data_IF_474585268106
#
_entry.id   IF_474585268106
#
_cell.length_a   1.000
_cell.length_b   1.000
_cell.length_c   1.000
_cell.angle_alpha   90.00
_cell.angle_beta   90.00
_cell.angle_gamma   90.00
#
_symmetry.space_group_name_H-M   'P 1'
#
loop_
_entity.id
_entity.type
_entity.pdbx_description
1 polymer ?
#
# COMPACT_ATOMS: atom_id res chain seq x y z
N UNK A 1 -60.49 -7.80 0.94
CA UNK A 1 -58.82 -7.27 1.87
C UNK A 1 -58.44 -5.90 1.26
N UNK A 2 -58.05 -5.04 2.72
CA UNK A 2 -58.63 -3.75 2.98
C UNK A 2 -56.98 -3.34 2.10
N UNK A 3 -57.68 -2.35 1.56
CA UNK A 3 -56.70 -1.43 0.84
C UNK A 3 -55.56 -0.86 1.35
N UNK A 4 -54.46 -0.61 1.86
CA UNK A 4 -53.41 -0.21 2.53
C UNK A 4 -54.10 1.24 2.16
N UNK A 5 -53.70 1.96 3.17
CA UNK A 5 -54.51 3.62 3.53
C UNK A 5 -52.57 4.30 2.78
N UNK A 6 -52.97 5.61 1.95
CA UNK A 6 -52.10 6.00 1.51
C UNK A 6 -50.72 6.38 2.10
N UNK A 7 -50.65 6.70 3.93
CA UNK A 7 -49.69 7.04 4.55
C UNK A 7 -48.95 5.52 4.91
N UNK A 8 -49.38 4.45 5.17
CA UNK A 8 -48.90 3.03 5.15
C UNK A 8 -48.12 2.65 3.80
N UNK A 9 -48.62 2.71 3.09
CA UNK A 9 -47.69 2.97 1.38
C UNK A 9 -46.54 3.93 1.64
N UNK A 10 -46.72 4.81 1.71
CA UNK A 10 -45.55 6.04 2.08
C UNK A 10 -44.66 5.01 3.41
N UNK A 11 -45.26 4.45 4.30
CA UNK A 11 -43.84 4.45 5.29
C UNK A 11 -43.47 3.13 5.00
N UNK A 12 -43.86 2.23 4.20
CA UNK A 12 -43.22 0.97 3.50
C UNK A 12 -42.25 1.30 2.71
N UNK A 13 -42.70 2.53 1.90
CA UNK A 13 -41.88 2.93 0.42
C UNK A 13 -40.36 3.51 1.00
N UNK A 14 -40.49 4.51 2.66
CA UNK A 14 -39.18 4.91 3.12
C UNK A 14 -38.37 3.74 3.81
N UNK A 15 -39.29 3.02 4.22
CA UNK A 15 -38.14 1.43 4.98
C UNK A 15 -38.09 0.75 4.43
N UNK A 16 -38.04 0.72 2.72
CA UNK A 16 -37.88 -0.51 2.03
C UNK A 16 -36.17 0.63 1.25
N UNK A 17 -36.37 1.53 0.90
CA UNK A 17 -35.35 2.55 0.63
C UNK A 17 -34.24 2.64 1.36
N UNK A 18 -34.49 2.96 2.83
CA UNK A 18 -33.45 2.73 4.21
C UNK A 18 -33.05 1.31 4.09
N UNK A 19 -33.70 0.52 4.18
CA UNK A 19 -32.82 -0.85 3.78
C UNK A 19 -32.59 -1.42 2.44
N UNK A 20 -32.30 -0.89 1.79
CA UNK A 20 -31.79 -1.11 0.30
C UNK A 20 -30.48 -0.16 0.41
N UNK A 21 -30.48 1.23 1.21
CA UNK A 21 -29.44 2.02 1.81
C UNK A 21 -28.09 0.97 2.08
N UNK A 22 -28.85 0.81 3.57
CA UNK A 22 -28.03 -0.14 4.74
C UNK A 22 -27.23 -1.06 3.83
N UNK A 23 -27.90 -2.09 3.07
CA UNK A 23 -27.64 -3.27 2.08
C UNK A 23 -26.26 -2.76 1.03
N UNK A 24 -26.56 -1.73 0.42
CA UNK A 24 -25.56 -0.80 -0.55
C UNK A 24 -24.28 -0.58 0.58
N UNK A 25 -24.39 -0.16 1.19
CA UNK A 25 -23.13 0.46 2.22
C UNK A 25 -22.61 -0.52 2.96
N UNK A 26 -23.55 -1.29 3.44
CA UNK A 26 -22.85 -2.62 3.78
C UNK A 26 -22.06 -3.80 2.89
N UNK A 27 -22.53 -3.49 1.58
CA UNK A 27 -21.80 -4.51 0.54
C UNK A 27 -20.46 -3.40 -0.11
N UNK A 28 -20.79 -2.30 0.21
CA UNK A 28 -20.00 -1.40 -0.38
C UNK A 28 -18.57 -1.26 0.75
N UNK A 29 -19.06 -1.61 2.15
CA UNK A 29 -17.99 -1.89 3.31
C UNK A 29 -17.02 -2.77 3.20
N UNK A 30 -18.10 -3.92 2.87
CA UNK A 30 -17.34 -5.37 2.49
C UNK A 30 -16.28 -5.48 1.56
N UNK A 31 -16.70 -5.47 0.18
CA UNK A 31 -15.41 -5.10 -0.62
C UNK A 31 -14.56 -3.96 -0.51
N UNK A 32 -14.62 -2.85 0.48
CA UNK A 32 -13.51 -1.66 0.50
C UNK A 32 -12.54 -2.58 1.56
N UNK A 33 -13.08 -3.51 2.59
CA UNK A 33 -12.30 -3.88 3.56
C UNK A 33 -11.55 -4.83 3.00
N UNK A 34 -12.24 -5.80 2.08
CA UNK A 34 -11.20 -6.83 1.50
C UNK A 34 -10.05 -6.38 0.31
N UNK A 35 -10.33 -5.29 0.18
CA UNK A 35 -9.23 -4.72 -1.12
C UNK A 35 -8.32 -4.13 -0.37
N UNK A 36 -8.76 -3.12 1.19
CA UNK A 36 -7.50 -2.72 1.42
C UNK A 36 -6.59 -3.47 2.95
N UNK A 37 -6.98 -5.09 2.71
CA UNK A 37 -6.45 -5.72 3.30
C UNK A 37 -5.26 -6.41 2.67
N UNK A 38 -5.80 -6.39 0.81
CA UNK A 38 -5.33 -7.08 0.20
C UNK A 38 -3.91 -5.82 -0.49
N UNK A 39 -4.79 -4.80 -0.46
CA UNK A 39 -3.62 -3.42 -0.46
C UNK A 39 -2.36 -3.61 0.49
N UNK A 40 -2.62 -4.29 1.45
CA UNK A 40 -1.82 -4.08 2.56
C UNK A 40 -0.82 -5.12 2.31
N UNK A 41 -1.53 -6.38 2.31
CA UNK A 41 -0.60 -7.49 2.44
C UNK A 41 0.64 -7.75 2.14
N UNK A 42 1.15 -6.90 1.11
CA UNK A 42 2.57 -7.22 0.88
C UNK A 42 3.60 -6.06 2.24
N UNK A 43 3.38 -5.69 2.45
CA UNK A 43 3.50 -5.00 3.34
C UNK A 43 3.74 -5.36 4.88
N UNK A 44 2.49 -5.62 5.20
CA UNK A 44 2.50 -6.78 6.57
C UNK A 44 3.37 -7.21 7.35
N UNK A 45 4.36 -8.06 6.71
CA UNK A 45 5.39 -8.80 7.45
C UNK A 45 6.25 -7.93 8.19
N UNK A 46 6.43 -6.50 7.23
CA UNK A 46 7.86 -6.08 8.03
C UNK A 46 7.53 -5.28 9.41
N UNK A 47 5.77 -5.35 9.72
CA UNK A 47 5.53 -4.31 10.37
C UNK A 47 4.58 -4.75 11.84
N UNK A 48 4.35 -6.48 11.45
CA UNK A 48 3.84 -7.47 12.42
C UNK A 48 4.89 -8.32 12.99
N UNK A 49 5.04 -8.60 14.52
CA UNK A 49 5.36 -9.27 15.19
C UNK A 49 3.82 -10.07 15.89
N UNK A 50 3.56 -11.47 15.61
CA UNK A 50 2.48 -12.28 15.86
C UNK A 50 3.14 -12.91 17.33
N UNK A 51 4.84 -13.48 17.24
CA UNK A 51 5.57 -14.13 18.36
C UNK A 51 4.52 -14.08 19.94
N UNK A 52 4.01 -13.13 20.25
CA UNK A 52 3.50 -13.20 21.65
C UNK A 52 1.54 -13.26 21.23
N UNK A 53 1.04 -13.35 20.04
CA UNK A 53 -0.42 -13.54 19.73
C UNK A 53 -0.52 -12.59 18.80
N UNK A 54 -1.84 -11.82 18.10
CA UNK A 54 -2.23 -10.59 17.14
C UNK A 54 -1.62 -9.76 17.54
N UNK A 55 -0.37 -9.19 16.39
CA UNK A 55 -0.26 -7.77 17.03
C UNK A 55 -1.18 -6.60 16.32
N UNK A 56 -2.15 -6.41 16.99
CA UNK A 56 -2.86 -5.41 16.59
C UNK A 56 -2.30 -3.74 16.08
N UNK A 57 -1.25 -3.41 17.33
CA UNK A 57 -1.05 -2.38 17.00
C UNK A 57 -0.32 -2.22 15.60
N UNK A 58 0.93 -3.16 15.17
CA UNK A 58 1.23 -3.11 13.52
C UNK A 58 0.14 -3.08 12.67
N UNK A 59 -0.83 -3.94 12.56
CA UNK A 59 -1.65 -3.79 11.70
C UNK A 59 -2.67 -2.55 11.64
N UNK A 60 -2.92 -1.88 12.91
CA UNK A 60 -3.34 -1.08 12.89
C UNK A 60 -2.59 0.04 11.75
N UNK A 61 -1.25 0.40 12.07
CA UNK A 61 -0.04 1.15 11.52
C UNK A 61 -0.21 1.14 10.20
N UNK A 62 -0.13 -0.07 9.73
CA UNK A 62 -0.22 -0.90 8.33
C UNK A 62 -1.75 -0.33 7.72
N UNK A 63 -2.52 -0.61 8.15
CA UNK A 63 -4.04 -0.47 7.87
C UNK A 63 -4.13 1.30 7.56
N UNK A 64 -3.67 1.84 8.39
CA UNK A 64 -3.74 3.43 8.38
C UNK A 64 -2.79 3.93 7.48
N UNK A 65 -1.55 3.31 7.05
CA UNK A 65 -0.90 3.87 5.77
C UNK A 65 -1.77 3.50 4.73
N UNK A 66 -2.25 2.09 4.49
CA UNK A 66 -3.40 1.72 3.63
C UNK A 66 -4.07 2.89 2.51
N UNK A 67 -5.38 2.79 4.15
CA UNK A 67 -6.30 4.01 4.16
C UNK A 67 -5.92 5.59 3.45
N UNK A 68 -4.47 6.05 4.12
CA UNK A 68 -3.82 7.38 3.31
C UNK A 68 -3.62 7.22 2.12
N UNK A 69 -3.00 6.50 1.58
CA UNK A 69 -2.48 5.82 0.12
C UNK A 69 -3.81 5.38 -0.70
N UNK A 70 -5.17 5.41 -0.20
CA UNK A 70 -6.07 4.91 -0.95
C UNK A 70 -7.04 6.05 -1.49
N UNK A 71 -7.21 6.95 -0.13
CA UNK A 71 -7.46 8.21 -0.15
C UNK A 71 -6.60 9.22 -0.77
N UNK A 72 -5.88 9.33 -0.74
CA UNK A 72 -4.80 10.46 -2.13
C UNK A 72 -5.08 9.71 -3.16
N UNK A 73 -5.06 8.37 -4.18
CA UNK A 73 -5.61 8.08 -5.36
C UNK A 73 -7.16 8.38 -5.87
N UNK A 74 -7.60 8.54 -4.46
CA UNK A 74 -9.21 8.23 -4.57
C UNK A 74 -9.86 10.20 -4.98
N UNK A 75 -8.87 11.00 -4.04
CA UNK A 75 -9.45 12.60 -3.68
C UNK A 75 -8.64 13.07 -4.85
N UNK A 76 -7.28 12.31 -5.13
CA UNK A 76 -6.34 13.39 -5.62
C UNK A 76 -5.83 14.72 -4.78
N UNK A 77 -6.53 14.56 -3.62
CA UNK A 77 -5.77 15.37 -2.66
C UNK A 77 -4.12 15.47 -1.87
N UNK A 78 -3.49 15.48 -2.06
CA UNK A 78 -2.35 15.17 -1.40
C UNK A 78 -2.37 15.58 0.03
N UNK A 79 -3.49 16.10 0.78
CA UNK A 79 -3.30 16.16 2.14
C UNK A 79 -2.52 15.67 2.64
N UNK A 80 -1.47 16.35 3.63
CA UNK A 80 0.09 16.17 3.38
C UNK A 80 0.27 14.72 4.23
N UNK A 81 1.28 13.81 4.02
CA UNK A 81 1.63 12.67 4.23
C UNK A 81 2.37 13.19 5.79
N UNK A 82 3.13 14.12 6.00
CA UNK A 82 3.57 14.64 7.15
C UNK A 82 2.36 15.19 7.44
N UNK A 83 1.31 15.48 7.66
CA UNK A 83 0.43 16.05 8.68
C UNK A 83 -0.56 14.61 9.52
N UNK A 84 -0.89 13.66 8.71
CA UNK A 84 -0.69 12.28 8.94
C UNK A 84 -0.34 11.40 10.19
N UNK A 85 1.18 11.89 10.16
CA UNK A 85 2.11 11.60 10.98
C UNK A 85 2.75 12.91 11.61
N UNK A 86 2.33 14.09 11.92
CA UNK A 86 2.90 15.25 12.44
C UNK A 86 2.76 14.39 14.11
N UNK A 87 1.63 14.12 14.28
CA UNK A 87 1.85 13.97 15.62
C UNK A 87 2.71 12.56 16.19
N UNK A 88 3.45 11.95 15.74
CA UNK A 88 4.03 10.72 15.92
C UNK A 88 5.62 11.50 16.30
N UNK A 89 6.29 10.74 17.16
CA UNK A 89 7.55 10.90 17.96
C UNK A 89 8.17 10.25 16.82
N UNK A 90 8.26 10.08 15.60
CA UNK A 90 9.19 9.25 14.54
C UNK A 90 10.39 10.71 14.15
N UNK A 91 11.70 9.66 13.54
CA UNK A 91 12.56 10.24 13.63
C UNK A 91 12.15 10.98 11.91
N UNK A 92 13.32 11.59 11.21
CA UNK A 92 13.37 12.03 10.18
C UNK A 92 13.40 10.84 9.03
N UNK A 93 14.44 9.42 9.31
CA UNK A 93 14.52 8.74 8.47
C UNK A 93 13.33 7.72 8.90
N UNK A 94 12.85 7.37 9.97
CA UNK A 94 11.18 6.71 9.91
C UNK A 94 10.15 7.60 9.54
N UNK A 95 9.98 8.69 8.85
CA UNK A 95 8.90 9.36 8.62
C UNK A 95 9.05 9.27 6.95
N UNK A 96 10.56 8.77 6.35
CA UNK A 96 10.66 8.82 4.82
C UNK A 96 10.24 7.58 4.43
N UNK A 97 10.80 6.75 5.61
CA UNK A 97 10.45 5.33 5.12
C UNK A 97 8.51 5.32 4.91
N UNK A 98 8.29 5.53 6.16
CA UNK A 98 6.18 5.80 6.13
C UNK A 98 5.95 6.38 4.92
N UNK A 99 6.48 7.30 4.13
CA UNK A 99 5.69 7.85 3.10
C UNK A 99 6.45 7.19 1.98
N UNK A 100 7.53 6.72 2.00
CA UNK A 100 7.56 5.85 0.64
C UNK A 100 6.69 4.50 0.80
N UNK A 101 6.76 3.82 1.80
CA UNK A 101 5.32 2.67 1.78
C UNK A 101 4.05 3.07 0.88
N UNK A 102 3.62 4.41 1.61
CA UNK A 102 2.75 4.98 1.11
C UNK A 102 2.26 5.07 -0.30
N UNK A 103 3.81 5.65 -1.06
CA UNK A 103 3.49 5.94 -2.03
C UNK A 103 3.28 5.05 -3.02
N UNK A 104 4.41 3.39 -2.83
CA UNK A 104 4.01 2.40 -3.06
C UNK A 104 2.75 1.70 -3.19
N UNK A 105 1.76 1.91 -1.80
CA UNK A 105 0.87 1.26 -1.78
C UNK A 105 -0.13 2.08 -2.55
N UNK A 106 0.29 3.56 -2.89
CA UNK A 106 -0.94 4.22 -3.45
C UNK A 106 -0.47 4.20 -5.41
N UNK A 107 0.70 3.98 -5.42
CA UNK A 107 0.71 3.03 -6.90
C UNK A 107 0.13 1.65 -6.94
N UNK A 108 0.07 1.24 -6.04
CA UNK A 108 -0.17 -0.45 -6.30
C UNK A 108 -1.96 -0.20 -6.39
N UNK A 109 -2.27 0.51 -5.21
CA UNK A 109 -4.00 1.05 -5.52
C UNK A 109 -4.57 1.50 -6.83
N UNK A 110 -3.42 2.05 -7.45
CA UNK A 110 -4.14 2.98 -8.70
C UNK A 110 -4.23 1.38 -9.46
N UNK A 111 -2.87 0.81 -9.55
CA UNK A 111 -3.40 -0.24 -10.85
C UNK A 111 -4.18 -1.54 -10.62
N UNK A 112 -4.20 -2.21 -9.40
CA UNK A 112 -5.07 -3.07 -8.74
C UNK A 112 -6.38 -2.61 -8.14
N UNK A 113 -6.83 -1.78 -8.01
CA UNK A 113 -8.28 -1.12 -7.40
C UNK A 113 -8.86 0.40 -8.15
N UNK A 114 -8.46 0.22 -9.34
CA UNK A 114 -9.18 1.59 -10.27
C UNK A 114 -10.03 1.76 -10.20
N UNK A 115 -11.10 0.70 -10.29
CA UNK A 115 -12.77 0.94 -10.10
C UNK A 115 -13.10 1.42 -8.79
N UNK A 116 -12.76 0.73 -7.79
CA UNK A 116 -12.89 1.40 -6.25
C UNK A 116 -12.74 2.70 -6.19
N UNK A 117 -13.47 3.69 -6.37
CA UNK A 117 -13.45 5.17 -6.21
C UNK A 117 -13.80 5.54 -5.19
N UNK A 118 -14.65 4.90 -3.84
CA UNK A 118 -15.13 5.50 -2.71
C UNK A 118 -13.52 5.83 -1.96
N UNK A 119 -13.78 6.87 -1.22
CA UNK A 119 -12.48 7.12 0.16
C UNK A 119 -12.94 6.06 1.12
N UNK A 120 -11.88 6.15 2.16
CA UNK A 120 -12.36 5.00 3.21
C UNK A 120 -12.01 6.30 4.56
N UNK A 121 -13.42 6.37 5.01
CA UNK A 121 -13.82 7.56 6.09
C UNK A 121 -12.98 7.10 7.12
N UNK A 122 -13.21 6.09 7.49
CA UNK A 122 -12.34 5.57 9.03
C UNK A 122 -12.01 3.58 8.82
N UNK A 123 -11.62 3.25 9.73
CA UNK A 123 -11.52 1.74 10.23
C UNK A 123 -11.63 1.33 11.30
N UNK A 124 -12.71 0.04 11.55
CA UNK A 124 -12.58 -0.97 12.77
C UNK A 124 -11.54 -1.85 12.37
N UNK A 125 -10.64 -2.76 13.42
CA UNK A 125 -10.06 -4.17 13.60
C UNK A 125 -11.40 -4.83 14.25
N UNK A 126 -11.97 -5.75 13.80
CA UNK A 126 -12.45 -6.90 14.40
C UNK A 126 -11.43 -8.57 14.38
N UNK A 127 -12.22 -9.10 15.07
CA UNK A 127 -11.73 -10.82 15.42
C UNK A 127 -12.69 -11.55 14.76
N UNK A 128 -12.29 -12.03 13.81
CA UNK A 128 -12.89 -13.77 12.82
C UNK A 128 -12.27 -14.52 12.65
N UNK A 129 -12.71 -15.52 13.95
CA UNK A 129 -12.18 -16.74 14.04
C UNK A 129 -10.53 -16.65 14.41
N UNK A 130 -9.99 -15.59 15.28
CA UNK A 130 -9.03 -15.13 16.01
C UNK A 130 -8.37 -14.24 14.85
N UNK A 131 -8.61 -14.07 13.87
CA UNK A 131 -7.69 -13.95 12.81
C UNK A 131 -8.36 -12.43 12.90
N UNK A 132 -7.36 -11.10 12.84
CA UNK A 132 -7.54 -9.10 12.92
C UNK A 132 -8.32 -9.55 11.11
N UNK A 133 -9.42 -9.09 11.24
CA UNK A 133 -9.87 -8.14 10.11
C UNK A 133 -10.33 -6.71 9.91
N UNK A 134 -10.18 -6.16 8.51
CA UNK A 134 -10.41 -4.97 8.74
C UNK A 134 -11.88 -4.72 8.03
N UNK A 135 -12.78 -3.46 8.91
CA UNK A 135 -14.15 -3.15 8.50
C UNK A 135 -13.89 -1.41 8.24
N UNK A 136 -13.93 -1.26 7.05
CA UNK A 136 -13.52 -0.20 6.50
C UNK A 136 -15.08 0.54 6.50
N UNK A 137 -15.19 1.62 6.95
CA UNK A 137 -16.45 2.78 6.72
C UNK A 137 -16.34 3.51 5.33
N UNK A 138 -16.98 3.01 4.48
CA UNK A 138 -17.48 3.81 3.13
C UNK A 138 -17.45 5.51 3.44
N UNK A 139 -16.64 6.25 2.63
CA UNK A 139 -16.69 7.99 2.68
C UNK A 139 -17.29 7.97 1.37
N UNK A 140 -16.93 9.11 0.94
CA UNK A 140 -18.06 9.79 -0.37
C UNK A 140 -16.98 9.00 -1.73
N UNK A 141 -17.73 8.92 -2.35
CA UNK A 141 -17.71 8.57 -4.38
C UNK A 141 -16.97 9.70 -4.77
N UNK A 142 -15.90 9.73 -5.64
CA UNK A 142 -15.13 10.32 -6.26
C UNK A 142 -15.28 9.88 -7.95
N UNK A 143 -15.30 11.13 -8.56
CA UNK A 143 -15.49 10.54 -9.91
C UNK A 143 -14.03 9.85 -10.89
N UNK A 144 -13.48 9.46 -11.87
CA UNK A 144 -12.50 9.55 -12.50
C UNK A 144 -11.33 9.95 -11.81
N UNK A 145 -9.75 10.29 -11.57
CA UNK A 145 -9.25 11.29 -12.01
C UNK A 145 -7.84 10.77 -12.34
N UNK A 146 -6.97 11.22 -13.05
CA UNK A 146 -5.94 10.72 -13.34
C UNK A 146 -5.10 10.33 -12.53
N UNK A 147 -3.93 9.42 -12.51
CA UNK A 147 -3.06 9.06 -11.17
C UNK A 147 -2.95 10.10 -10.46
N UNK A 148 -2.73 10.43 -9.41
CA UNK A 148 -1.86 11.78 -8.54
C UNK A 148 -0.78 11.64 -9.49
N UNK A 149 0.07 12.64 -9.80
CA UNK A 149 1.57 12.92 -9.99
C UNK A 149 2.25 12.90 -8.49
N UNK A 150 2.87 11.69 -7.92
CA UNK A 150 3.40 11.81 -6.98
C UNK A 150 4.37 12.73 -7.53
N UNK A 151 4.86 14.03 -6.94
CA UNK A 151 6.15 14.71 -7.16
C UNK A 151 7.33 13.81 -7.06
N UNK A 152 7.77 13.57 -8.08
CA UNK A 152 8.59 12.41 -8.26
C UNK A 152 9.91 13.49 -7.56
N UNK A 153 11.32 13.70 -7.07
CA UNK A 153 12.32 14.65 -6.58
C UNK A 153 12.48 14.39 -8.41
N UNK A 154 12.43 16.04 -9.12
CA UNK A 154 12.92 16.06 -10.45
C UNK A 154 14.19 15.45 -10.69
N UNK A 155 14.19 14.28 -11.27
CA UNK A 155 15.66 13.73 -11.53
C UNK A 155 15.72 13.78 -13.31
N UNK A 156 15.86 15.06 -13.38
CA UNK A 156 16.75 15.35 -14.71
C UNK A 156 16.84 14.10 -15.70
N UNK A 157 16.56 13.82 -16.99
CA UNK A 157 16.73 12.95 -17.81
C UNK A 157 18.33 12.43 -18.13
N UNK A 158 18.58 11.74 -17.09
CA UNK A 158 20.57 11.73 -17.21
C UNK A 158 20.27 10.79 -17.85
N UNK A 159 20.43 10.08 -18.81
CA UNK A 159 20.95 8.65 -19.60
C UNK A 159 22.26 8.86 -19.04
N UNK A 160 22.88 7.62 -18.23
CA UNK A 160 23.81 7.49 -17.59
C UNK A 160 23.87 6.02 -16.44
N UNK A 161 24.29 5.47 -17.22
CA UNK A 161 24.76 3.68 -16.15
C UNK A 161 24.99 3.74 -14.54
N UNK A 162 24.18 4.34 -14.14
CA UNK A 162 24.01 3.85 -12.88
C UNK A 162 23.52 3.33 -11.76
N UNK A 163 23.59 2.41 -11.32
CA UNK A 163 22.51 1.45 -10.21
C UNK A 163 21.95 2.13 -9.56
N UNK A 164 20.73 2.52 -9.49
CA UNK A 164 19.50 3.07 -8.50
C UNK A 164 19.35 2.61 -7.82
N UNK A 165 19.18 3.11 -6.69
CA UNK A 165 18.52 2.12 -5.36
C UNK A 165 17.06 1.35 -6.01
N UNK A 166 16.49 1.61 -6.65
CA UNK A 166 14.97 1.00 -7.11
C UNK A 166 15.66 -0.22 -7.82
N UNK A 167 16.76 -0.04 -8.92
CA UNK A 167 17.22 -1.17 -9.66
C UNK A 167 17.92 -2.48 -8.79
N UNK A 168 18.67 -2.24 -7.44
CA UNK A 168 19.13 -2.82 -5.97
C UNK A 168 17.69 -3.28 -5.52
N UNK A 169 16.86 -2.82 -5.38
CA UNK A 169 15.41 -3.18 -4.75
C UNK A 169 15.02 -4.14 -5.55
N UNK A 170 14.35 -4.18 -7.02
CA UNK A 170 14.31 -4.89 -8.14
C UNK A 170 14.96 -5.95 -7.86
N UNK A 171 16.03 -6.08 -8.25
CA UNK A 171 16.90 -7.27 -8.88
C UNK A 171 16.78 -7.83 -7.63
N UNK A 172 16.70 -8.10 -6.17
CA UNK A 172 16.46 -8.76 -5.10
C UNK A 172 15.44 -8.77 -4.71
N UNK A 173 14.12 -8.59 -5.01
CA UNK A 173 13.20 -9.03 -5.37
C UNK A 173 12.58 -9.94 -6.26
N UNK A 174 13.35 -9.91 -7.57
CA UNK A 174 13.40 -11.23 -8.93
C UNK A 174 14.22 -12.02 -8.41
N UNK A 175 15.35 -12.18 -7.59
CA UNK A 175 15.74 -13.12 -7.11
C UNK A 175 15.08 -14.12 -6.01
N UNK A 176 14.18 -13.26 -5.48
CA UNK A 176 13.68 -14.00 -4.27
C UNK A 176 13.84 -13.59 -2.76
N UNK A 177 15.18 -12.85 -2.78
CA UNK A 177 16.13 -12.50 -1.95
C UNK A 177 15.19 -12.11 -0.79
N UNK A 178 16.06 -12.02 0.50
CA UNK A 178 15.77 -10.93 1.78
C UNK A 178 17.25 -10.07 1.37
N UNK A 179 17.28 -8.92 2.59
CA UNK A 179 18.09 -7.84 2.55
C UNK A 179 19.47 -8.80 3.13
N UNK A 180 19.13 -9.79 3.92
CA UNK A 180 20.05 -10.55 4.52
C UNK A 180 21.14 -11.38 3.63
N UNK A 181 20.50 -12.35 2.59
CA UNK A 181 20.60 -13.28 1.53
C UNK A 181 21.35 -12.49 0.47
N UNK A 182 21.21 -11.15 0.00
CA UNK A 182 21.12 -10.52 -1.05
C UNK A 182 22.89 -9.67 -0.07
N UNK A 183 22.91 -9.38 1.07
CA UNK A 183 23.98 -8.81 1.63
C UNK A 183 25.63 -9.84 1.34
N UNK A 184 24.82 -10.87 1.95
CA UNK A 184 25.85 -12.33 1.43
C UNK A 184 26.49 -12.63 0.27
N UNK A 185 26.12 -12.36 -0.68
CA UNK A 185 26.18 -12.30 -2.22
C UNK A 185 27.23 -10.89 -2.08
N UNK A 186 27.65 -10.23 -1.78
CA UNK A 186 28.61 -8.96 -1.90
C UNK A 186 29.32 -9.28 -0.20
N UNK A 187 29.25 -10.05 0.66
CA UNK A 187 29.75 -10.07 1.76
C UNK A 187 29.80 -9.06 2.36
N UNK A 188 28.19 -8.19 2.80
CA UNK A 188 27.88 -7.32 3.26
C UNK A 188 27.03 -7.33 4.25
N UNK A 189 26.65 -6.53 4.88
CA UNK A 189 25.45 -6.73 5.95
C UNK A 189 24.05 -6.12 5.31
N UNK A 190 22.48 -6.79 5.91
CA UNK A 190 21.56 -5.96 5.53
C UNK A 190 21.51 -4.57 5.34
N UNK A 191 21.76 -3.74 6.44
CA UNK A 191 22.10 -2.29 6.80
C UNK A 191 22.56 -1.59 5.64
N UNK A 192 23.84 -2.29 5.09
CA UNK A 192 24.39 -1.67 3.66
C UNK A 192 23.61 -1.66 2.63
N UNK A 193 22.80 -3.22 2.45
CA UNK A 193 22.01 -3.36 1.23
C UNK A 193 20.87 -1.82 1.52
N UNK A 194 20.32 -2.13 2.25
CA UNK A 194 19.08 -1.27 2.92
C UNK A 194 19.21 0.18 2.62
N UNK A 195 20.74 0.63 2.73
CA UNK A 195 21.35 2.00 2.45
C UNK A 195 21.30 1.83 1.14
N UNK A 196 21.24 1.20 0.25
CA UNK A 196 21.51 0.99 -0.95
C UNK A 196 19.95 1.11 -1.82
N UNK A 197 19.14 0.83 -1.06
CA UNK A 197 17.61 0.37 -1.65
C UNK A 197 17.14 1.65 -1.15
N UNK A 198 17.61 2.27 -0.32
CA UNK A 198 16.96 3.47 0.12
C UNK A 198 17.45 5.04 -0.67
N UNK A 199 18.45 4.84 -1.14
CA UNK A 199 19.43 5.78 -1.62
C UNK A 199 20.61 6.42 -0.50
N UNK A 200 20.43 5.80 0.41
CA UNK A 200 21.13 6.54 1.54
C UNK A 200 22.66 6.51 1.14
N UNK A 201 23.29 5.28 0.31
CA UNK A 201 24.70 4.99 0.12
C UNK A 201 25.38 4.32 -1.17
N UNK A 202 25.99 4.80 -2.04
CA UNK A 202 26.23 4.37 -3.82
C UNK A 202 26.99 2.67 -2.89
N UNK A 203 26.56 2.08 -4.07
CA UNK A 203 27.71 1.09 -3.94
C UNK A 203 28.48 1.58 -4.44
N UNK A 204 30.57 0.85 -3.94
CA UNK A 204 31.06 0.96 -4.71
C UNK A 204 31.66 0.48 -6.23
N UNK A 205 32.27 1.29 -6.90
CA UNK A 205 32.45 0.56 -8.40
C UNK A 205 32.27 -1.10 -8.73
N UNK A 206 33.05 -1.51 -8.00
CA UNK A 206 33.08 -3.10 -7.84
C UNK A 206 31.54 -3.62 -7.86
N UNK A 207 31.07 -3.16 -6.51
CA UNK A 207 29.62 -3.53 -6.43
C UNK A 207 28.74 -2.94 -7.34
N UNK A 208 28.70 -1.96 -8.10
CA UNK A 208 28.10 -1.52 -9.19
C UNK A 208 27.96 -2.42 -10.41
N UNK A 209 29.39 -2.73 -10.83
CA UNK A 209 29.63 -3.95 -12.02
C UNK A 209 29.24 -5.15 -10.99
N UNK A 210 29.25 -5.75 -10.08
CA UNK A 210 28.76 -7.13 -10.02
C UNK A 210 27.44 -6.94 -9.90
N UNK A 211 26.46 -6.02 -9.13
CA UNK A 211 24.97 -5.95 -9.54
C UNK A 211 24.47 -5.71 -10.93
N UNK A 212 25.00 -5.08 -12.31
CA UNK A 212 24.99 -4.98 -13.32
C UNK A 212 25.56 -6.65 -13.89
N UNK A 213 26.30 -7.00 -13.35
CA UNK A 213 26.37 -8.81 -13.97
C UNK A 213 25.28 -9.24 -13.67
N UNK A 214 24.83 -9.90 -11.72
CA UNK A 214 23.65 -9.88 -12.19
C UNK A 214 22.20 -10.07 -12.63
N UNK A 215 22.20 -8.64 -13.02
CA UNK A 215 20.86 -8.12 -13.93
C UNK A 215 21.14 -8.71 -15.23
N UNK A 216 22.50 -9.18 -16.06
CA UNK A 216 22.60 -9.48 -17.17
C UNK A 216 22.41 -11.33 -17.01
N UNK A 217 22.86 -11.68 -15.80
CA UNK A 217 22.58 -13.28 -16.05
C UNK A 217 21.32 -13.08 -15.28
N UNK A 218 19.88 -12.64 -14.90
CA UNK A 218 18.97 -13.10 -14.84
C UNK A 218 17.98 -12.42 -15.86
N UNK A 219 18.78 -11.79 -16.75
CA UNK A 219 17.59 -11.10 -18.03
C UNK A 219 17.91 -12.20 -19.04
N UNK A 220 19.01 -13.45 -18.99
CA UNK A 220 19.08 -14.40 -19.95
C UNK A 220 18.55 -15.75 -19.37
N UNK A 221 18.95 -15.94 -18.60
CA UNK A 221 17.79 -16.92 -17.89
C UNK A 221 16.26 -16.98 -18.16
N UNK A 222 15.92 -15.46 -17.93
CA UNK A 222 14.45 -15.49 -18.20
C UNK A 222 14.17 -15.35 -19.58
N UNK A 223 14.91 -15.74 -20.52
CA UNK A 223 14.81 -15.56 -21.89
C UNK A 223 14.92 -17.12 -22.48
N UNK A 224 15.55 -17.81 -21.96
CA UNK A 224 16.19 -19.61 -21.87
C UNK A 224 14.75 -20.24 -21.36
N UNK A 225 14.07 -19.96 -20.37
CA UNK A 225 12.66 -20.30 -19.65
C UNK A 225 11.40 -20.25 -20.15
N UNK A 226 11.44 -19.12 -21.76
CA UNK A 226 10.19 -19.20 -22.39
C UNK A 226 10.56 -20.01 -24.03
#
# INVERSE_FOLDING_TARGET
MSKKSKAEKRKAKLRARKQQIALSEQSLSTRLSCALEKLCEPVMPEYIDDSNGPDLVGRRIVWRMGQIAWNIVVTGRRESISEAFQRTQLDVEQQKTVQNEIIGLAKRKYAEFPNLRTAIRDFSVLRVGGVPHIKARPGDTFPEIPFPEFGEPESEPETGSDVTPDIVRTLRKRMKLTQIQFGEIFGMTSKKVSAWEHGKAEPTEEQKQKIQALLKENNEQERETC
#
